data_IF_076377990621
#
_entry.id   IF_076377990621
#
_cell.length_a   1.000
_cell.length_b   1.000
_cell.length_c   1.000
_cell.angle_alpha   90.00
_cell.angle_beta   90.00
_cell.angle_gamma   90.00
#
_symmetry.space_group_name_H-M   'P 1'
#
loop_
_entity.id
_entity.type
_entity.pdbx_description
1 polymer ?
#
# COMPACT_ATOMS: atom_id res chain seq x y z
N UNK A 1 -16.81 -23.98 -15.16
CA UNK A 1 -15.46 -23.18 -14.39
C UNK A 1 -15.41 -21.58 -14.14
N UNK A 2 -16.13 -21.02 -15.28
CA UNK A 2 -16.19 -19.64 -14.52
C UNK A 2 -16.91 -18.82 -13.92
N UNK A 3 -17.71 -19.96 -13.50
CA UNK A 3 -18.45 -19.31 -11.98
C UNK A 3 -18.13 -19.69 -10.41
N UNK A 4 -17.20 -21.14 -10.82
CA UNK A 4 -16.26 -20.86 -9.02
C UNK A 4 -15.33 -20.05 -9.76
N UNK A 5 -15.00 -19.57 -10.79
CA UNK A 5 -13.61 -18.63 -10.90
C UNK A 5 -14.22 -17.16 -10.55
N UNK A 6 -15.74 -16.71 -10.47
CA UNK A 6 -16.29 -15.55 -10.25
C UNK A 6 -16.58 -16.26 -8.93
N UNK A 7 -16.77 -17.17 -8.07
CA UNK A 7 -17.34 -16.93 -6.56
C UNK A 7 -16.13 -16.84 -6.18
N UNK A 8 -14.45 -17.37 -6.27
CA UNK A 8 -13.68 -17.28 -5.85
C UNK A 8 -13.51 -15.59 -6.01
N UNK A 9 -13.37 -15.43 -7.50
CA UNK A 9 -12.37 -13.68 -7.32
C UNK A 9 -13.26 -12.84 -6.87
N UNK A 10 -14.66 -12.90 -6.19
CA UNK A 10 -15.75 -11.98 -5.48
C UNK A 10 -15.34 -12.54 -4.28
N UNK A 11 -14.94 -13.21 -3.62
CA UNK A 11 -14.57 -13.56 -2.21
C UNK A 11 -13.16 -12.85 -2.09
N UNK A 12 -12.19 -13.13 -2.92
CA UNK A 12 -10.67 -12.27 -2.88
C UNK A 12 -11.12 -10.80 -2.67
N UNK A 13 -11.74 -10.55 -3.57
CA UNK A 13 -12.19 -8.89 -3.76
C UNK A 13 -12.48 -8.56 -2.62
N UNK A 14 -13.56 -9.39 -2.09
CA UNK A 14 -14.55 -8.77 -0.85
C UNK A 14 -13.34 -9.10 0.48
N UNK A 15 -12.41 -10.16 0.44
CA UNK A 15 -11.57 -10.32 1.47
C UNK A 15 -10.10 -9.22 1.59
N UNK A 16 -10.09 -9.13 0.05
CA UNK A 16 -8.68 -7.49 -0.12
C UNK A 16 -9.74 -6.08 0.27
N UNK A 17 -10.97 -6.40 -0.12
CA UNK A 17 -11.59 -4.71 0.64
C UNK A 17 -11.60 -4.94 1.95
N UNK A 18 -11.48 -5.78 3.22
CA UNK A 18 -11.55 -5.90 4.36
C UNK A 18 -10.09 -5.77 4.55
N UNK A 19 -9.40 -6.30 4.08
CA UNK A 19 -7.49 -5.91 3.90
C UNK A 19 -7.76 -4.53 3.96
N UNK A 20 -7.92 -3.71 2.69
CA UNK A 20 -8.05 -2.14 2.67
C UNK A 20 -8.51 -1.29 3.82
N UNK A 21 -9.58 -2.00 4.29
CA UNK A 21 -10.02 -1.04 5.03
C UNK A 21 -9.34 -1.16 6.93
N UNK A 22 -9.05 -2.37 6.93
CA UNK A 22 -8.25 -2.40 8.10
C UNK A 22 -6.76 -1.57 8.12
N UNK A 23 -5.96 -1.50 7.08
CA UNK A 23 -4.60 -0.52 6.76
C UNK A 23 -5.20 1.06 6.79
N UNK A 24 -6.79 1.16 6.03
CA UNK A 24 -7.27 2.59 6.37
C UNK A 24 -7.52 3.07 8.01
N UNK A 25 -7.49 2.04 8.80
CA UNK A 25 -8.29 2.23 10.42
C UNK A 25 -6.33 2.29 10.62
N UNK A 26 -5.48 1.38 10.20
CA UNK A 26 -4.50 1.48 11.00
C UNK A 26 -3.59 3.18 10.79
N UNK A 27 -3.81 3.68 9.50
CA UNK A 27 -3.26 4.75 9.00
C UNK A 27 -3.84 6.11 9.93
N UNK A 28 -5.39 5.94 10.31
CA UNK A 28 -6.10 6.93 10.84
C UNK A 28 -5.13 6.69 12.12
N UNK A 29 -5.60 5.59 13.23
CA UNK A 29 -4.78 5.51 14.62
C UNK A 29 -3.73 5.88 14.75
N UNK A 30 -2.83 5.58 13.77
CA UNK A 30 -0.87 6.18 13.74
C UNK A 30 -1.13 7.66 13.99
N UNK A 31 -2.13 8.60 12.90
CA UNK A 31 -2.37 9.80 13.08
C UNK A 31 -2.77 10.46 14.44
N UNK A 32 -3.84 9.46 15.10
CA UNK A 32 -4.71 10.15 16.16
C UNK A 32 -3.75 9.55 17.38
N UNK A 33 -3.19 8.30 17.56
CA UNK A 33 -2.52 8.00 19.09
C UNK A 33 -0.60 7.97 18.61
N UNK A 34 -0.12 8.33 17.16
CA UNK A 34 1.08 8.08 17.16
C UNK A 34 1.61 6.86 17.33
N UNK A 35 1.81 6.18 16.24
CA UNK A 35 2.68 4.95 16.22
C UNK A 35 1.82 3.86 17.29
N UNK A 36 0.76 3.99 17.85
CA UNK A 36 0.70 2.90 18.55
C UNK A 36 -0.09 1.29 17.94
N UNK A 37 0.48 0.02 18.33
CA UNK A 37 0.54 -1.22 18.00
C UNK A 37 1.23 -1.41 16.91
N UNK A 38 2.33 -1.20 16.79
CA UNK A 38 3.44 -1.77 16.15
C UNK A 38 2.99 -1.91 14.73
N UNK A 39 2.21 -1.54 14.34
CA UNK A 39 1.83 -1.64 12.88
C UNK A 39 1.59 -0.13 12.25
N UNK A 40 3.13 0.44 11.85
CA UNK A 40 3.92 1.71 11.35
C UNK A 40 3.32 1.77 9.78
N UNK A 41 2.49 1.87 9.20
CA UNK A 41 1.91 2.04 8.27
C UNK A 41 2.66 3.55 7.68
N UNK A 42 2.14 4.44 8.25
CA UNK A 42 3.04 6.13 8.09
C UNK A 42 4.28 6.08 7.93
N UNK A 43 5.35 4.96 8.41
CA UNK A 43 6.51 4.78 8.48
C UNK A 43 7.11 3.28 7.65
N UNK A 44 6.60 2.89 7.24
CA UNK A 44 6.54 1.53 6.72
C UNK A 44 6.94 2.22 4.96
N UNK A 45 5.83 3.33 4.74
CA UNK A 45 5.27 4.23 3.22
C UNK A 45 6.96 4.85 3.35
N UNK A 46 7.28 5.47 4.47
CA UNK A 46 7.63 6.60 4.93
C UNK A 46 9.63 5.88 4.39
N UNK A 47 9.80 4.57 5.14
CA UNK A 47 11.10 3.93 4.54
C UNK A 47 11.25 3.34 3.01
N UNK A 48 10.01 3.20 2.79
CA UNK A 48 10.00 2.98 1.09
C UNK A 48 10.50 4.19 -0.04
N UNK A 49 9.71 5.43 0.41
CA UNK A 49 10.25 6.70 -0.23
C UNK A 49 11.50 7.33 0.23
N UNK A 50 12.13 6.99 1.37
CA UNK A 50 13.73 7.52 1.74
C UNK A 50 14.78 6.28 1.27
N UNK A 51 14.35 4.88 1.23
CA UNK A 51 14.93 3.89 -0.20
C UNK A 51 15.09 4.34 -1.54
N UNK A 52 14.04 5.17 -1.94
CA UNK A 52 14.12 5.40 -3.20
C UNK A 52 14.62 7.17 -3.20
N UNK A 53 15.02 7.52 -2.27
CA UNK A 53 15.16 9.03 -2.25
C UNK A 53 16.48 9.28 -1.87
N UNK A 54 17.25 8.29 -1.30
CA UNK A 54 18.61 8.27 -0.92
C UNK A 54 19.27 7.35 -2.78
N UNK A 55 18.18 6.96 -3.35
CA UNK A 55 19.33 6.83 -4.54
C UNK A 55 19.58 8.06 -5.12
N UNK A 56 19.17 9.35 -4.72
CA UNK A 56 19.49 10.59 -5.59
C UNK A 56 19.21 10.61 -6.95
N UNK A 57 19.75 10.59 -7.83
CA UNK A 57 19.23 10.47 -9.20
C UNK A 57 18.75 9.06 -9.19
N UNK A 58 19.15 7.79 -8.99
CA UNK A 58 18.41 6.80 -9.24
C UNK A 58 17.02 7.12 -8.68
N UNK A 59 17.03 7.45 -7.75
CA UNK A 59 15.31 7.43 -7.21
C UNK A 59 14.58 8.24 -8.13
N UNK A 60 14.63 9.66 -8.82
CA UNK A 60 13.79 10.18 -9.74
C UNK A 60 13.68 9.57 -11.10
N UNK A 61 14.39 8.72 -11.56
CA UNK A 61 14.57 7.76 -12.74
C UNK A 61 13.64 7.21 -12.30
N UNK A 62 13.61 6.56 -11.41
CA UNK A 62 12.70 5.03 -11.06
C UNK A 62 10.93 5.91 -10.93
N UNK A 63 11.24 6.93 -10.33
CA UNK A 63 9.68 7.51 -10.11
C UNK A 63 9.27 7.38 -11.39
N UNK A 64 9.99 8.34 -12.41
CA UNK A 64 9.54 8.34 -13.67
C UNK A 64 9.12 7.68 -14.43
N UNK A 65 9.75 6.22 -14.59
CA UNK A 65 9.52 5.19 -14.90
C UNK A 65 8.21 4.75 -14.24
N UNK A 66 8.07 4.77 -13.27
CA UNK A 66 6.80 4.31 -12.49
C UNK A 66 5.52 5.33 -12.68
N UNK A 67 5.59 6.63 -12.77
CA UNK A 67 4.69 7.42 -13.29
C UNK A 67 4.40 7.04 -15.16
N UNK A 68 5.30 6.80 -15.84
CA UNK A 68 4.94 6.41 -16.90
C UNK A 68 4.02 5.53 -17.01
N UNK A 69 4.19 4.34 -16.63
CA UNK A 69 3.80 2.82 -16.19
C UNK A 69 1.99 3.11 -15.97
N UNK A 70 1.96 4.40 -14.64
CA UNK A 70 0.48 4.33 -13.99
C UNK A 70 -0.44 5.35 -15.38
N UNK A 71 0.33 5.99 -16.33
CA UNK A 71 -0.76 6.76 -17.73
C UNK A 71 -1.09 5.51 -18.63
#
# INVERSE_FOLDING_TARGET
MDSIMKQVGGLIAGLTGLVVSVIGLGVATEIVFGGAMGLSVIGNITSIVDSLSSGGFVGLVVLLILWGQVK
#
